data_IF_862144214403
#
_entry.id   IF_862144214403
#
_cell.length_a   1.000
_cell.length_b   1.000
_cell.length_c   1.000
_cell.angle_alpha   90.00
_cell.angle_beta   90.00
_cell.angle_gamma   90.00
#
_symmetry.space_group_name_H-M   'P 1'
#
loop_
_entity.id
_entity.type
_entity.pdbx_description
1 polymer ?
#
# COMPACT_ATOMS: atom_id res chain seq x y z
N UNK A 1 -4.96 -18.90 4.04
CA UNK A 1 -6.13 -18.51 2.75
C UNK A 1 -6.41 -18.11 2.22
N UNK A 2 -5.05 -17.20 1.52
CA UNK A 2 -4.73 -15.70 0.11
C UNK A 2 -5.95 -16.33 -0.35
N UNK A 3 -7.03 -15.29 -0.35
CA UNK A 3 -8.79 -15.28 -1.55
C UNK A 3 -7.87 -14.68 -2.36
N UNK A 4 -7.22 -15.18 -3.43
CA UNK A 4 -7.04 -14.97 -4.96
C UNK A 4 -8.50 -15.22 -5.56
N UNK A 5 -9.52 -14.36 -4.75
CA UNK A 5 -10.58 -13.91 -5.64
C UNK A 5 -10.84 -14.03 -7.20
N UNK A 6 -10.94 -15.02 -8.25
CA UNK A 6 -11.46 -15.51 -9.34
C UNK A 6 -12.06 -13.55 -9.97
N UNK A 7 -11.07 -13.31 -10.77
CA UNK A 7 -11.39 -12.62 -11.67
C UNK A 7 -10.40 -11.12 -11.50
N UNK A 8 -10.79 -10.07 -10.96
CA UNK A 8 -9.77 -8.86 -10.63
C UNK A 8 -8.83 -8.92 -9.24
N UNK A 9 -8.18 -8.65 -8.96
CA UNK A 9 -7.00 -8.43 -8.07
C UNK A 9 -6.83 -6.77 -8.20
N UNK A 10 -7.03 -6.54 -7.06
CA UNK A 10 -6.93 -4.63 -7.26
C UNK A 10 -5.34 -4.40 -7.08
N UNK A 11 -4.78 -4.05 -7.72
CA UNK A 11 -3.48 -3.27 -7.61
C UNK A 11 -3.60 -2.20 -8.26
N UNK A 12 -2.63 -1.34 -6.74
CA UNK A 12 -2.48 -0.02 -6.60
C UNK A 12 -1.18 0.41 -6.79
N UNK A 13 -0.79 1.53 -8.11
CA UNK A 13 0.27 1.52 -8.00
C UNK A 13 0.64 2.99 -7.72
N UNK A 14 1.71 3.48 -7.23
CA UNK A 14 2.09 4.79 -6.53
C UNK A 14 2.29 5.71 -7.83
N UNK A 15 1.95 6.83 -7.83
CA UNK A 15 1.93 7.94 -9.00
C UNK A 15 2.80 8.87 -8.75
N UNK A 16 2.67 8.88 -6.99
CA UNK A 16 3.69 10.46 -6.63
C UNK A 16 3.60 10.46 -5.05
N UNK A 17 4.95 11.16 -4.40
CA UNK A 17 4.88 11.92 -3.21
C UNK A 17 4.97 12.63 -2.99
N UNK A 18 3.82 13.50 -2.42
CA UNK A 18 4.22 14.87 -1.69
C UNK A 18 5.40 15.04 -1.13
N UNK A 19 6.61 16.00 -1.40
CA UNK A 19 8.06 16.24 -0.84
C UNK A 19 8.53 17.76 -0.92
N UNK A 20 7.46 18.03 0.22
CA UNK A 20 7.80 19.19 0.90
C UNK A 20 9.53 18.67 0.88
N UNK A 21 10.07 19.59 0.55
CA UNK A 21 12.03 19.45 0.15
C UNK A 21 12.33 19.31 1.70
N UNK A 22 12.33 18.06 2.31
CA UNK A 22 13.27 17.98 3.59
C UNK A 22 14.26 16.89 2.87
N UNK A 23 15.44 17.24 2.92
CA UNK A 23 16.19 15.91 3.32
C UNK A 23 16.55 15.13 4.49
N UNK A 24 15.70 14.43 4.33
CA UNK A 24 15.83 13.50 6.14
C UNK A 24 16.97 11.73 5.58
N UNK A 25 18.32 12.36 5.83
CA UNK A 25 18.66 10.63 5.63
C UNK A 25 18.57 10.28 6.83
N UNK A 26 17.69 9.23 7.28
CA UNK A 26 17.19 8.41 8.23
C UNK A 26 17.86 6.82 8.18
N UNK A 27 19.31 7.10 8.48
CA UNK A 27 19.82 5.82 8.22
C UNK A 27 19.62 4.90 9.36
N UNK A 28 18.90 3.93 9.29
CA UNK A 28 18.46 3.18 10.33
C UNK A 28 18.85 1.98 10.25
N UNK A 29 20.28 2.06 10.41
CA UNK A 29 20.67 0.70 10.84
C UNK A 29 19.59 -0.35 11.62
N UNK A 30 18.72 -1.24 10.69
CA UNK A 30 18.14 -2.48 11.40
C UNK A 30 19.06 -3.73 10.72
N UNK A 31 19.46 -4.68 11.47
CA UNK A 31 20.32 -5.95 11.84
C UNK A 31 19.10 -6.64 11.18
N UNK A 32 19.75 -7.27 9.05
CA UNK A 32 18.95 -8.07 9.25
C UNK A 32 18.90 -9.50 9.67
N UNK A 33 18.13 -10.06 9.95
CA UNK A 33 17.79 -11.76 10.27
C UNK A 33 17.40 -12.03 9.47
N UNK A 34 17.92 -12.91 8.83
CA UNK A 34 16.97 -13.73 8.09
C UNK A 34 16.16 -15.06 8.37
N UNK A 35 15.24 -15.35 7.63
CA UNK A 35 14.24 -16.34 8.01
C UNK A 35 12.99 -16.11 8.31
N UNK A 36 12.20 -15.21 7.31
CA UNK A 36 10.73 -15.43 7.14
C UNK A 36 10.51 -15.32 5.59
N UNK A 37 9.70 -15.62 5.16
CA UNK A 37 8.90 -15.25 3.74
C UNK A 37 8.55 -13.72 3.85
N UNK A 38 9.43 -12.93 3.25
CA UNK A 38 9.48 -10.90 3.62
C UNK A 38 8.31 -11.00 2.84
N UNK A 39 7.12 -10.71 3.75
CA UNK A 39 5.95 -10.17 3.62
C UNK A 39 5.74 -9.36 4.32
N UNK A 40 5.84 -7.66 4.19
CA UNK A 40 5.34 -7.21 5.70
C UNK A 40 3.93 -6.34 5.34
N UNK A 41 3.25 -5.44 6.30
CA UNK A 41 1.69 -5.22 5.81
C UNK A 41 1.84 -3.95 6.83
N UNK A 42 1.17 -2.79 5.64
CA UNK A 42 1.09 -1.83 5.59
C UNK A 42 -0.32 -0.86 5.89
N UNK A 43 -0.24 -0.60 7.13
CA UNK A 43 -1.54 0.50 7.30
C UNK A 43 -1.25 1.82 6.78
N UNK A 44 -2.91 1.92 5.95
CA UNK A 44 -2.65 3.15 5.42
C UNK A 44 -4.00 3.66 5.70
N UNK A 45 -4.03 5.63 5.91
CA UNK A 45 -5.14 6.15 5.59
C UNK A 45 -5.57 6.70 4.09
N UNK A 46 -6.79 6.42 3.91
CA UNK A 46 -6.96 6.81 2.72
C UNK A 46 -7.21 8.41 3.35
N UNK A 47 -6.60 9.45 2.19
CA UNK A 47 -6.98 10.60 2.62
C UNK A 47 -7.67 11.11 1.25
N UNK A 48 -7.68 10.82 0.27
CA UNK A 48 -8.61 11.07 -0.75
C UNK A 48 -8.92 10.14 -1.78
N UNK A 49 -9.93 10.09 -2.54
CA UNK A 49 -10.28 8.61 -3.43
C UNK A 49 -11.23 9.42 -4.31
N UNK A 50 -10.99 9.09 -5.69
CA UNK A 50 -11.84 9.63 -6.78
C UNK A 50 -13.38 9.22 -6.84
N UNK A 51 -14.20 9.60 -7.20
CA UNK A 51 -15.39 8.89 -7.57
C UNK A 51 -15.34 7.89 -8.14
N UNK A 52 -14.54 7.52 -9.22
CA UNK A 52 -14.31 6.47 -10.10
C UNK A 52 -14.20 5.41 -9.33
N UNK A 53 -13.87 5.55 -8.07
CA UNK A 53 -13.29 4.14 -6.98
C UNK A 53 -14.81 3.69 -6.61
N UNK A 54 -16.03 4.36 -6.85
CA UNK A 54 -17.16 3.87 -6.35
C UNK A 54 -17.89 2.78 -7.22
N UNK A 55 -17.16 3.19 -8.35
CA UNK A 55 -17.91 1.89 -9.63
C UNK A 55 -17.22 0.56 -9.36
N UNK A 56 -16.30 0.04 -9.27
CA UNK A 56 -15.96 -1.18 -8.83
C UNK A 56 -16.27 -1.83 -7.32
N UNK A 57 -16.59 -2.63 -6.98
CA UNK A 57 -17.30 -3.32 -5.69
C UNK A 57 -15.68 -3.35 -4.79
N UNK A 58 -14.84 -3.56 -5.12
CA UNK A 58 -13.59 -3.91 -4.44
C UNK A 58 -12.85 -2.45 -4.07
N UNK A 59 -13.16 -1.16 -4.94
CA UNK A 59 -12.54 -0.54 -4.58
C UNK A 59 -13.33 0.86 -4.13
N UNK A 60 -14.90 0.27 -4.05
CA UNK A 60 -16.00 1.42 -3.25
C UNK A 60 -15.92 1.75 -1.67
N UNK A 61 -14.69 0.38 -1.05
CA UNK A 61 -14.27 0.74 0.42
C UNK A 61 -12.98 1.72 0.33
N UNK A 62 -12.49 2.40 -0.46
CA UNK A 62 -11.65 3.45 -0.68
C UNK A 62 -12.26 4.93 -0.12
N UNK A 63 -12.49 5.20 0.65
CA UNK A 63 -13.20 6.42 1.11
C UNK A 63 -12.11 7.04 2.18
N UNK A 64 -12.44 8.24 2.87
CA UNK A 64 -11.82 9.15 3.20
C UNK A 64 -11.63 8.50 4.66
N UNK A 65 -10.66 8.85 4.97
CA UNK A 65 -10.08 8.22 6.75
C UNK A 65 -10.11 6.81 7.18
N UNK A 66 -10.20 6.06 6.12
CA UNK A 66 -10.71 4.75 6.14
C UNK A 66 -9.43 4.08 6.23
N UNK A 67 -8.52 3.11 6.93
CA UNK A 67 -7.76 2.34 7.51
C UNK A 67 -7.97 1.14 5.81
N UNK A 68 -6.53 1.22 5.16
CA UNK A 68 -6.37 0.21 4.73
C UNK A 68 -5.42 -0.74 4.92
N UNK A 69 -5.12 -1.89 4.70
CA UNK A 69 -4.29 -2.92 4.93
C UNK A 69 -4.24 -3.12 3.67
N UNK A 70 -2.07 -3.17 3.18
CA UNK A 70 -1.85 -2.96 1.64
C UNK A 70 -0.63 -4.50 2.64
N UNK A 71 -1.08 -5.62 1.58
CA UNK A 71 0.14 -6.53 1.62
C UNK A 71 1.47 -6.05 0.34
N UNK A 72 2.43 -6.58 1.16
CA UNK A 72 3.97 -6.22 0.06
C UNK A 72 4.91 -7.72 0.38
N UNK A 73 4.52 -8.02 -0.79
CA UNK A 73 4.91 -9.34 -1.24
C UNK A 73 6.45 -9.40 -1.34
N UNK A 74 6.67 -10.68 -1.01
CA UNK A 74 8.57 -10.80 -1.53
C UNK A 74 8.50 -10.38 -3.11
N UNK A 75 7.85 -10.96 -3.85
CA UNK A 75 7.91 -10.64 -5.31
C UNK A 75 7.45 -9.47 -6.24
N UNK A 76 7.61 -7.91 -5.19
CA UNK A 76 6.93 -7.05 -5.59
C UNK A 76 7.93 -6.17 -4.53
N UNK A 77 9.11 -6.55 -3.71
CA UNK A 77 10.06 -5.87 -3.25
C UNK A 77 11.23 -5.62 -4.14
N UNK A 78 11.59 -4.20 -3.80
CA UNK A 78 12.68 -3.72 -4.09
C UNK A 78 13.98 -4.43 -3.22
N UNK A 79 14.99 -4.01 -4.03
CA UNK A 79 16.53 -4.61 -3.73
C UNK A 79 17.15 -3.98 -1.98
N UNK A 80 16.02 -2.93 -1.67
CA UNK A 80 16.06 -3.01 -0.19
C UNK A 80 14.60 -3.71 0.23
N UNK A 81 14.12 -4.22 -0.03
CA UNK A 81 13.04 -4.97 0.76
C UNK A 81 12.08 -4.06 1.05
N UNK A 82 11.58 -3.38 -0.03
CA UNK A 82 10.40 -2.75 0.07
C UNK A 82 9.58 -2.52 -1.35
N UNK A 83 8.20 -2.65 -0.65
CA UNK A 83 7.30 -2.44 -1.88
C UNK A 83 7.46 -0.94 -2.25
N UNK A 84 7.28 -0.74 -3.87
CA UNK A 84 6.76 0.29 -4.53
C UNK A 84 5.45 0.95 -4.07
N UNK A 85 5.18 1.79 -3.81
CA UNK A 85 3.78 2.14 -3.16
C UNK A 85 3.42 1.88 -1.31
N UNK A 86 4.68 1.61 -0.61
CA UNK A 86 4.70 1.25 0.72
C UNK A 86 4.41 2.79 1.29
N UNK A 87 4.84 4.30 0.51
CA UNK A 87 4.88 5.26 0.91
C UNK A 87 5.86 5.35 2.25
N UNK A 88 5.57 6.88 2.69
CA UNK A 88 6.75 7.19 3.83
C UNK A 88 5.62 7.53 5.25
N UNK A 89 6.27 7.27 6.14
CA UNK A 89 5.60 7.65 7.34
C UNK A 89 5.47 9.02 7.31
N UNK A 90 3.78 9.47 7.75
CA UNK A 90 3.38 10.65 7.98
C UNK A 90 3.50 11.83 6.20
N UNK A 91 3.85 11.14 5.51
CA UNK A 91 3.89 11.51 3.75
C UNK A 91 3.21 10.76 2.91
N UNK A 92 2.12 12.02 2.27
CA UNK A 92 1.29 11.71 1.84
C UNK A 92 1.42 11.24 0.05
N UNK A 93 1.05 9.85 0.37
CA UNK A 93 1.28 9.12 -1.19
C UNK A 93 0.27 8.98 -2.08
N UNK A 94 0.79 9.68 -3.06
CA UNK A 94 -0.56 9.42 -4.14
C UNK A 94 -0.67 8.10 -5.14
N UNK A 95 -1.42 7.49 -5.90
CA UNK A 95 -1.99 6.17 -6.17
C UNK A 95 -2.88 6.54 -6.76
N UNK A 96 -3.12 5.14 -8.16
CA UNK A 96 -3.97 4.88 -8.89
C UNK A 96 -4.12 3.29 -9.15
N UNK A 97 -5.15 3.26 -8.83
CA UNK A 97 -6.33 1.77 -8.84
C UNK A 97 -5.49 1.54 -10.80
N UNK A 98 -4.73 0.14 -11.26
CA UNK A 98 -4.56 0.11 -12.12
C UNK A 98 -5.54 -1.10 -12.65
N UNK A 99 -6.55 -2.04 -11.98
CA UNK A 99 -7.85 -2.52 -12.12
C UNK A 99 -8.86 -1.69 -12.18
N UNK A 100 -8.84 -0.30 -12.04
CA UNK A 100 -9.87 0.43 -11.82
C UNK A 100 -9.51 1.76 -12.60
N UNK A 101 -9.81 1.77 -13.95
CA UNK A 101 -9.37 3.27 -14.69
C UNK A 101 -10.14 3.95 -13.96
N UNK A 102 -9.18 5.20 -13.80
CA UNK A 102 -9.76 6.45 -13.13
C UNK A 102 -9.93 6.50 -11.82
N UNK A 103 -10.19 5.33 -10.83
CA UNK A 103 -10.17 5.37 -9.53
C UNK A 103 -8.50 5.86 -9.28
N UNK A 104 -8.01 6.69 -8.46
CA UNK A 104 -7.19 7.31 -7.92
C UNK A 104 -7.59 8.05 -6.22
N UNK A 105 -6.19 8.07 -5.99
CA UNK A 105 -6.71 8.94 -4.02
C UNK A 105 -5.25 9.54 -4.00
N UNK A 106 -5.27 9.57 -2.46
CA UNK A 106 -3.92 9.58 -1.37
C UNK A 106 -4.33 9.14 -0.47
N UNK A 107 -3.19 8.52 0.03
CA UNK A 107 -3.26 7.59 1.21
C UNK A 107 -2.00 8.09 2.33
N UNK A 108 -1.97 7.87 3.66
CA UNK A 108 -0.52 8.12 4.39
C UNK A 108 0.28 7.16 5.09
N UNK A 109 0.65 6.35 5.14
CA UNK A 109 1.50 5.30 6.17
C UNK A 109 0.92 5.75 7.37
N UNK A 110 0.14 4.90 8.23
CA UNK A 110 -0.10 5.11 9.61
C UNK A 110 1.30 4.35 10.32
N UNK A 111 1.37 2.31 9.76
CA UNK A 111 2.46 1.90 10.52
C UNK A 111 2.36 0.80 9.71
N UNK A 112 3.66 -0.05 10.03
CA UNK A 112 3.86 -0.98 9.10
C UNK A 112 3.85 -2.44 10.41
N UNK A 113 4.25 -3.81 9.79
CA UNK A 113 4.35 -5.11 10.87
C UNK A 113 4.78 -5.93 9.70
N UNK A 114 5.52 -6.54 10.40
CA UNK A 114 6.22 -7.87 9.36
C UNK A 114 5.35 -9.50 9.52
N UNK A 115 4.19 -9.24 10.89
CA UNK A 115 3.56 -9.85 11.50
C UNK A 115 2.31 -9.82 9.93
N UNK A 116 2.05 -10.10 9.10
CA UNK A 116 1.31 -9.82 8.49
C UNK A 116 -0.27 -10.70 8.73
N UNK A 117 -0.86 -9.89 9.14
CA UNK A 117 -2.71 -10.34 9.25
C UNK A 117 -3.81 -8.67 8.84
N UNK A 118 -3.72 -9.10 7.47
CA UNK A 118 -4.62 -8.21 6.81
C UNK A 118 -6.45 -9.37 7.23
N UNK A 119 -7.17 -8.41 7.03
CA UNK A 119 -8.35 -8.96 6.72
C UNK A 119 -8.50 -9.38 5.58
N UNK A 120 -9.40 -10.23 5.01
CA UNK A 120 -9.87 -10.83 3.26
C UNK A 120 -9.84 -9.62 3.03
N UNK A 121 -10.65 -8.45 2.81
CA UNK A 121 -10.29 -7.35 2.05
C UNK A 121 -9.05 -6.65 1.78
N UNK A 122 -8.15 -6.98 2.10
CA UNK A 122 -6.67 -6.20 2.09
C UNK A 122 -5.78 -5.96 0.28
N UNK A 123 -5.73 -5.06 0.20
CA UNK A 123 -4.70 -4.74 -1.13
C UNK A 123 -3.56 -5.10 -1.44
N UNK A 124 -3.22 -5.73 -2.23
CA UNK A 124 -1.62 -6.11 -2.66
C UNK A 124 -0.89 -4.97 -3.42
N UNK A 125 0.47 -4.62 -3.10
CA UNK A 125 1.80 -4.28 -4.11
C UNK A 125 2.03 -4.67 -4.87
N UNK A 126 1.99 -4.57 -5.77
CA UNK A 126 2.50 -4.97 -7.27
C UNK A 126 4.01 -4.04 -8.13
#
# INVERSE_FOLDING_TARGET
MRIVSNGVQPYIVQTGVDTDGETQEEVTTFRMNLDVSECYCVQMIVKQASAACKVRPWSAGLVRERAVCVECQSDAMTTDNRCLGDGLQNIRTYWTAASAPGCSGSWVRESFTEDCRCPSYSMIFV
#
